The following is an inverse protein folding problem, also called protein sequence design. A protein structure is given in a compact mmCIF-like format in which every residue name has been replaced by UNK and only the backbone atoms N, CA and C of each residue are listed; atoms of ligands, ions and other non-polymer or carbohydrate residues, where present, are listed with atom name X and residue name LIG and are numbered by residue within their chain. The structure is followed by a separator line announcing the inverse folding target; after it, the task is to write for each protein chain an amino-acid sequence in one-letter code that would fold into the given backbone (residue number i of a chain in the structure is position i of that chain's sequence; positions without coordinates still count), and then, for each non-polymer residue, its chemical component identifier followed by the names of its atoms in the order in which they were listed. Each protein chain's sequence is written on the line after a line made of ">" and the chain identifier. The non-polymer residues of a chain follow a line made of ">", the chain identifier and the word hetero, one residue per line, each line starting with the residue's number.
data_IF_836113624210
#
_entry.id   IF_836113624210
#
_cell.length_a   1.000
_cell.length_b   1.000
_cell.length_c   1.000
_cell.angle_alpha   90.00
_cell.angle_beta   90.00
_cell.angle_gamma   90.00
#
_symmetry.space_group_name_H-M   'P 1'
#
loop_
_entity.id
_entity.type
_entity.pdbx_description
1 polymer ?
#
# COMPACT_ATOMS: atom_id res chain seq x y z
N UNK A 1 -2.97 -1.31 -28.92
CA UNK A 1 -2.30 -2.04 -27.99
C UNK A 1 -2.73 -1.78 -26.62
N UNK A 2 -4.48 -3.31 -26.17
CA UNK A 2 -4.69 -3.51 -25.22
C UNK A 2 -3.79 -3.32 -24.00
N UNK A 3 -2.59 -3.61 -24.17
CA UNK A 3 -1.39 -3.70 -23.06
C UNK A 3 -0.61 -1.79 -22.69
N UNK A 4 -0.28 -1.28 -23.58
CA UNK A 4 0.08 0.03 -23.20
C UNK A 4 -1.39 0.64 -22.42
N UNK A 5 -0.90 0.78 -20.81
CA UNK A 5 -2.22 1.63 -20.43
C UNK A 5 -0.90 2.55 -19.44
N UNK A 6 -1.53 3.71 -19.91
CA UNK A 6 -0.75 5.27 -19.51
C UNK A 6 -2.16 6.18 -19.43
N UNK A 7 -1.97 6.82 -18.85
CA UNK A 7 -2.58 8.04 -18.24
C UNK A 7 -1.91 9.00 -17.66
N UNK A 8 -2.83 9.93 -18.24
CA UNK A 8 -2.38 11.77 -17.37
C UNK A 8 -3.40 11.99 -16.45
N UNK A 9 -2.79 12.66 -15.05
CA UNK A 9 -3.62 12.89 -14.18
C UNK A 9 -4.56 13.78 -14.49
N UNK A 10 -5.47 14.49 -13.77
CA UNK A 10 -6.14 15.92 -13.85
C UNK A 10 -5.06 16.85 -13.52
N UNK A 11 -4.71 17.76 -14.48
CA UNK A 11 -3.13 18.62 -14.15
C UNK A 11 -4.19 20.07 -14.82
N UNK A 12 -3.52 21.09 -13.99
CA UNK A 12 -3.85 22.52 -14.06
C UNK A 12 -2.03 22.68 -15.13
N UNK A 13 -2.31 22.91 -16.58
CA UNK A 13 -1.53 23.50 -17.09
C UNK A 13 -1.88 25.12 -17.68
N UNK A 14 -0.88 26.11 -17.26
CA UNK A 14 -0.40 26.92 -17.41
C UNK A 14 1.00 27.65 -18.00
N UNK A 15 0.88 28.84 -18.87
CA UNK A 15 1.61 29.13 -19.68
C UNK A 15 3.18 29.00 -19.06
N UNK A 16 3.71 29.56 -17.68
CA UNK A 16 4.50 29.02 -16.94
C UNK A 16 5.08 27.69 -16.73
N UNK A 17 3.76 27.15 -16.69
CA UNK A 17 4.39 25.24 -16.59
C UNK A 17 3.37 24.50 -18.06
N UNK A 18 4.04 24.57 -18.71
CA UNK A 18 3.44 23.92 -20.04
C UNK A 18 4.16 22.44 -19.87
N UNK A 19 3.66 21.76 -19.08
CA UNK A 19 4.34 20.31 -18.93
C UNK A 19 3.46 19.16 -18.04
N UNK A 20 2.96 18.71 -18.94
CA UNK A 20 1.72 17.42 -18.44
C UNK A 20 2.36 16.20 -18.27
N UNK A 21 2.10 15.74 -17.12
CA UNK A 21 2.68 14.62 -16.39
C UNK A 21 1.75 13.03 -16.80
N UNK A 22 2.78 12.20 -17.10
CA UNK A 22 2.51 10.78 -18.04
C UNK A 22 2.50 9.91 -16.64
N UNK A 23 1.46 9.09 -16.10
CA UNK A 23 1.65 7.74 -15.46
C UNK A 23 2.17 6.07 -16.26
N UNK A 24 3.03 6.10 -16.70
CA UNK A 24 3.08 4.23 -17.02
C UNK A 24 2.28 3.70 -16.27
N UNK A 25 1.32 2.83 -16.56
CA UNK A 25 1.09 1.93 -16.28
C UNK A 25 1.50 0.12 -16.27
N UNK A 26 1.99 0.76 -17.71
CA UNK A 26 2.31 -0.38 -18.23
C UNK A 26 3.29 -1.00 -17.65
N UNK A 27 3.97 -3.16 -18.12
CA UNK A 27 5.45 -3.11 -17.84
C UNK A 27 5.89 -3.24 -18.13
N UNK A 28 5.76 -2.62 -19.38
CA UNK A 28 6.84 -2.14 -20.32
C UNK A 28 7.13 -0.22 -20.30
N UNK A 29 8.18 -0.18 -21.49
CA UNK A 29 8.81 1.07 -21.87
C UNK A 29 7.61 1.83 -22.77
N UNK A 30 6.60 2.62 -22.49
CA UNK A 30 5.85 3.19 -23.95
C UNK A 30 6.32 4.17 -24.29
N UNK A 31 6.53 4.02 -25.55
CA UNK A 31 6.78 5.19 -26.50
C UNK A 31 5.72 6.46 -26.86
N UNK A 32 5.77 7.66 -26.62
CA UNK A 32 4.84 8.63 -27.03
C UNK A 32 5.33 9.09 -28.16
N UNK A 33 4.48 9.44 -28.92
CA UNK A 33 4.46 9.97 -30.75
C UNK A 33 4.21 11.08 -30.62
N UNK A 34 5.02 11.97 -31.53
CA UNK A 34 4.37 13.68 -31.98
C UNK A 34 2.79 13.22 -32.42
N UNK A 35 2.13 14.32 -31.73
CA UNK A 35 0.62 14.18 -32.76
C UNK A 35 -0.25 13.32 -32.13
N UNK A 36 0.62 12.50 -31.06
CA UNK A 36 -0.61 11.40 -30.01
C UNK A 36 -1.43 11.88 -29.10
N UNK A 37 -2.68 11.66 -29.26
CA UNK A 37 -3.53 12.63 -28.51
C UNK A 37 -3.70 11.66 -26.82
N UNK A 38 -2.77 12.83 -25.85
CA UNK A 38 -2.89 12.16 -24.51
C UNK A 38 -4.03 12.76 -23.47
N UNK A 39 -5.13 12.89 -23.80
CA UNK A 39 -6.42 13.89 -23.50
C UNK A 39 -6.86 14.67 -24.17
N UNK A 40 -7.69 15.28 -23.12
CA UNK A 40 -8.65 16.01 -23.69
C UNK A 40 -8.60 17.55 -22.37
N UNK A 41 -8.31 18.85 -23.03
CA UNK A 41 -8.09 19.89 -22.14
C UNK A 41 -9.22 20.27 -21.73
N UNK A 42 -10.08 21.11 -21.08
CA UNK A 42 -10.88 21.87 -20.43
C UNK A 42 -10.69 23.19 -19.80
N UNK A 43 -11.35 24.71 -20.26
CA UNK A 43 -10.89 25.68 -19.67
C UNK A 43 -11.22 26.10 -18.67
N UNK A 44 -10.27 25.93 -17.48
CA UNK A 44 -10.47 25.78 -15.33
C UNK A 44 -11.81 27.02 -15.56
N UNK A 45 -11.78 27.92 -15.91
CA UNK A 45 -12.78 28.72 -15.69
C UNK A 45 -14.18 28.51 -15.65
N UNK A 46 -14.29 27.68 -16.83
CA UNK A 46 -16.00 27.35 -16.74
C UNK A 46 -16.31 26.04 -16.51
N UNK A 47 -14.98 24.68 -16.56
CA UNK A 47 -14.95 24.35 -16.14
C UNK A 47 -15.11 23.74 -14.25
N UNK A 48 -14.10 24.39 -13.80
CA UNK A 48 -13.76 23.84 -12.31
C UNK A 48 -15.04 25.18 -11.13
N UNK A 49 -16.03 24.60 -10.17
CA UNK A 49 -16.60 25.66 -9.85
C UNK A 49 -15.99 27.08 -9.43
N UNK A 50 -16.37 27.94 -9.04
CA UNK A 50 -16.50 29.15 -8.54
C UNK A 50 -17.39 29.39 -6.79
N UNK A 51 -16.66 30.18 -6.74
CA UNK A 51 -17.35 30.77 -5.24
C UNK A 51 -18.59 31.91 -5.47
N UNK A 52 -18.52 32.61 -7.11
CA UNK A 52 -19.29 33.34 -7.64
C UNK A 52 -20.99 32.55 -7.57
N UNK A 53 -20.80 31.05 -8.02
CA UNK A 53 -21.94 30.00 -8.55
C UNK A 53 -22.81 29.64 -7.27
N UNK A 54 -22.42 30.23 -6.02
CA UNK A 54 -23.07 29.58 -5.04
C UNK A 54 -23.84 30.79 -4.21
N UNK A 55 -25.22 30.66 -3.76
CA UNK A 55 -25.79 31.50 -2.89
C UNK A 55 -25.30 32.01 -1.70
N UNK A 56 -25.49 33.01 -0.73
CA UNK A 56 -24.65 32.88 0.92
C UNK A 56 -25.59 31.98 1.33
N UNK A 57 -26.30 31.36 1.47
CA UNK A 57 -26.78 30.38 1.90
C UNK A 57 -26.52 29.06 1.38
N UNK A 58 -26.00 28.94 0.27
CA UNK A 58 -25.18 27.58 -0.16
C UNK A 58 -23.67 27.34 0.54
N UNK A 59 -23.28 28.71 0.52
CA UNK A 59 -21.81 28.86 1.39
C UNK A 59 -21.69 28.52 2.52
N UNK A 60 -22.24 29.13 3.65
CA UNK A 60 -22.47 28.40 4.92
C UNK A 60 -23.27 27.30 4.87
N UNK A 61 -23.65 27.08 4.08
CA UNK A 61 -23.59 24.92 4.32
C UNK A 61 -22.80 23.83 3.81
N UNK A 62 -22.36 24.77 2.77
CA UNK A 62 -20.86 23.94 2.39
C UNK A 62 -20.05 24.37 3.31
N UNK A 63 -19.69 25.28 3.99
CA UNK A 63 -18.87 25.34 4.87
C UNK A 63 -18.85 24.67 6.27
N UNK A 64 -19.75 24.73 7.00
CA UNK A 64 -20.70 23.73 7.75
C UNK A 64 -20.58 22.34 7.40
N UNK A 65 -20.75 21.72 6.11
CA UNK A 65 -20.29 20.65 6.09
C UNK A 65 -18.64 20.13 5.83
N UNK A 66 -18.14 21.27 5.41
CA UNK A 66 -16.65 21.02 5.21
C UNK A 66 -16.10 20.88 6.76
N UNK A 67 -16.46 21.75 7.70
CA UNK A 67 -16.36 21.71 9.43
C UNK A 67 -16.93 20.58 9.85
N UNK A 68 -17.67 19.88 9.09
CA UNK A 68 -18.18 18.56 9.96
C UNK A 68 -17.09 17.21 9.76
N UNK A 69 -16.83 17.35 7.85
CA UNK A 69 -15.97 16.53 7.89
C UNK A 69 -14.71 16.22 8.33
N UNK A 70 -14.30 17.78 8.60
CA UNK A 70 -12.81 17.49 9.45
C UNK A 70 -13.14 17.37 10.46
N UNK A 71 -13.86 17.58 11.65
CA UNK A 71 -14.51 17.45 13.04
C UNK A 71 -14.43 15.89 12.72
N UNK A 72 -15.17 15.04 11.82
CA UNK A 72 -14.85 13.85 11.75
C UNK A 72 -13.62 13.11 10.94
N UNK A 73 -12.89 13.83 10.53
CA UNK A 73 -11.33 13.27 10.40
C UNK A 73 -10.70 13.65 11.82
N UNK A 74 -10.68 14.52 12.02
CA UNK A 74 -9.96 14.71 13.52
C UNK A 74 -10.49 13.72 14.16
N UNK A 75 -11.57 13.11 14.74
CA UNK A 75 -12.18 12.03 15.25
C UNK A 75 -11.71 10.63 14.72
N UNK A 76 -11.63 10.46 13.77
CA UNK A 76 -10.77 9.36 13.27
C UNK A 76 -9.50 9.35 12.64
N UNK A 77 -8.73 10.33 13.00
CA UNK A 77 -7.27 10.69 13.13
C UNK A 77 -6.58 10.23 14.24
N UNK A 78 -5.59 9.29 14.57
CA UNK A 78 -4.56 9.26 15.52
C UNK A 78 -4.33 10.78 15.51
N UNK A 79 -3.51 11.08 16.90
CA UNK A 79 -2.22 11.96 17.07
C UNK A 79 -1.17 11.42 16.36
N UNK A 80 -1.09 11.77 15.91
CA UNK A 80 0.59 11.52 14.48
C UNK A 80 -0.15 10.52 13.54
N UNK A 81 0.54 11.08 12.73
CA UNK A 81 0.86 10.64 11.41
C UNK A 81 1.11 9.23 11.12
N UNK A 82 0.31 8.35 10.27
CA UNK A 82 0.94 7.64 9.71
C UNK A 82 -0.37 6.45 8.88
N UNK A 83 -0.54 6.67 7.52
CA UNK A 83 -0.62 5.29 6.90
C UNK A 83 -1.99 4.17 7.07
N UNK A 84 -2.65 4.65 6.24
CA UNK A 84 -3.33 3.61 5.42
C UNK A 84 -5.08 4.38 5.51
N UNK A 85 -5.24 4.71 4.12
CA UNK A 85 -6.03 5.12 3.01
C UNK A 85 -6.85 3.52 3.09
N UNK A 86 -8.03 3.40 3.89
CA UNK A 86 -8.78 2.14 3.84
C UNK A 86 -10.00 2.11 2.15
N UNK A 87 -9.09 1.89 1.48
CA UNK A 87 -9.83 0.91 0.35
C UNK A 87 -10.75 -0.12 1.05
N UNK A 88 -12.17 0.23 0.74
CA UNK A 88 -13.47 -0.66 1.26
C UNK A 88 -13.47 -1.65 0.34
N UNK A 89 -13.12 -2.95 0.58
CA UNK A 89 -12.78 -4.67 -0.26
C UNK A 89 -14.39 -4.49 0.68
N UNK A 90 -15.40 -5.15 0.14
CA UNK A 90 -16.62 -5.53 -0.08
C UNK A 90 -16.74 -6.82 -0.31
N UNK A 91 -16.76 -8.03 1.04
CA UNK A 91 -17.21 -9.32 0.31
C UNK A 91 -18.12 -9.46 0.56
N UNK A 92 -19.11 -9.95 -0.73
CA UNK A 92 -20.46 -10.67 -0.83
C UNK A 92 -20.29 -12.26 -0.50
N UNK A 93 -20.52 -12.61 1.35
CA UNK A 93 -20.39 -13.68 1.55
C UNK A 93 -21.54 -14.49 1.63
N UNK A 94 -22.52 -13.81 1.46
CA UNK A 94 -24.02 -14.14 0.98
C UNK A 94 -24.44 -15.01 -0.51
N UNK A 95 -23.93 -15.10 -1.13
CA UNK A 95 -24.01 -15.32 -2.28
C UNK A 95 -24.12 -16.91 -2.49
N UNK A 96 -23.65 -17.69 -1.95
CA UNK A 96 -22.91 -19.08 -2.16
C UNK A 96 -23.74 -19.96 -0.83
N UNK A 97 -25.11 -19.72 -1.02
CA UNK A 97 -25.58 -21.08 -0.39
C UNK A 97 -25.33 -22.67 -0.82
N UNK A 98 -25.60 -23.92 -0.36
CA UNK A 98 -25.50 -25.20 -0.27
C UNK A 98 -24.95 -25.11 -1.62
N UNK A 99 -23.72 -25.69 -1.39
CA UNK A 99 -22.55 -26.42 -2.93
C UNK A 99 -23.76 -27.33 -3.60
N UNK A 100 -23.87 -27.69 -4.67
CA UNK A 100 -24.52 -28.66 -5.37
C UNK A 100 -23.28 -29.52 -5.16
N UNK A 101 -23.95 -30.99 -5.52
CA UNK A 101 -22.88 -32.31 -5.76
C UNK A 101 -22.00 -32.48 -6.91
N UNK A 102 -21.63 -31.34 -7.45
CA UNK A 102 -20.57 -31.80 -9.33
C UNK A 102 -19.46 -31.51 -8.76
N UNK A 103 -18.71 -31.41 -7.36
CA UNK A 103 -17.29 -31.78 -6.96
C UNK A 103 -16.55 -32.58 -6.85
N UNK A 104 -17.36 -33.80 -7.44
CA UNK A 104 -17.04 -35.68 -7.16
C UNK A 104 -16.37 -35.98 -8.08
N UNK A 105 -16.20 -35.90 -9.67
CA UNK A 105 -15.58 -36.45 -10.66
C UNK A 105 -14.48 -35.58 -11.00
N UNK A 106 -13.69 -35.71 -10.13
CA UNK A 106 -12.17 -35.93 -10.31
C UNK A 106 -11.86 -36.45 -11.91
N UNK A 107 -11.13 -35.72 -12.76
CA UNK A 107 -11.13 -35.37 -14.11
C UNK A 107 -9.85 -36.80 -14.50
N UNK A 108 -10.36 -37.61 -14.87
CA UNK A 108 -9.72 -39.16 -15.54
C UNK A 108 -8.68 -39.03 -15.96
N UNK A 109 -8.06 -37.89 -16.47
CA UNK A 109 -6.93 -37.78 -17.12
C UNK A 109 -5.97 -36.67 -16.73
N UNK A 110 -6.11 -36.49 -15.02
CA UNK A 110 -4.92 -35.88 -14.11
C UNK A 110 -4.05 -36.73 -13.33
N UNK A 111 -3.03 -36.19 -13.91
CA UNK A 111 -1.59 -36.78 -13.22
C UNK A 111 -1.85 -36.77 -11.60
N UNK A 112 -1.49 -37.91 -11.21
CA UNK A 112 -1.40 -37.63 -9.50
C UNK A 112 -0.35 -36.23 -9.22
N UNK A 113 -1.25 -35.98 -8.10
CA UNK A 113 -0.48 -34.39 -7.75
C UNK A 113 0.72 -34.71 -7.64
N UNK A 114 2.02 -34.34 -8.18
CA UNK A 114 3.39 -34.15 -7.99
C UNK A 114 3.47 -33.83 -6.49
N UNK A 115 4.34 -34.47 -6.26
CA UNK A 115 4.87 -34.40 -4.29
C UNK A 115 5.83 -33.64 -4.35
N UNK A 116 5.12 -32.52 -3.83
CA UNK A 116 5.68 -31.29 -3.45
C UNK A 116 6.81 -31.46 -2.58
N UNK A 117 8.09 -31.13 -3.48
CA UNK A 117 9.30 -30.74 -2.92
C UNK A 117 9.03 -29.53 -1.74
N UNK A 118 9.73 -29.66 -0.64
CA UNK A 118 9.69 -28.61 0.51
C UNK A 118 9.02 -27.24 -0.01
N UNK A 119 8.34 -26.91 0.29
CA UNK A 119 7.08 -25.81 0.01
C UNK A 119 7.89 -24.64 0.60
N UNK A 120 8.81 -25.00 2.40
CA UNK A 120 9.11 -24.24 2.65
C UNK A 120 10.63 -24.15 3.15
N UNK A 121 11.27 -24.29 2.45
CA UNK A 121 13.01 -23.75 2.49
C UNK A 121 12.80 -22.84 3.03
N UNK A 122 13.04 -22.17 4.64
CA UNK A 122 13.35 -21.42 5.15
C UNK A 122 14.43 -20.71 4.68
N UNK A 123 14.55 -19.97 4.26
CA UNK A 123 15.77 -19.30 3.71
C UNK A 123 16.37 -18.89 4.76
N UNK A 124 17.62 -19.23 5.51
CA UNK A 124 17.98 -18.44 6.33
C UNK A 124 17.95 -17.16 7.18
N UNK A 125 17.91 -16.62 8.17
CA UNK A 125 17.47 -14.92 8.15
C UNK A 125 18.99 -14.77 7.91
N UNK A 126 18.51 -13.31 7.25
CA UNK A 126 19.78 -12.48 6.22
C UNK A 126 20.02 -11.53 7.84
N UNK A 127 20.71 -11.67 8.36
CA UNK A 127 21.21 -10.88 9.73
C UNK A 127 22.48 -10.51 9.10
N UNK A 128 22.55 -8.84 9.12
CA UNK A 128 23.00 -8.17 8.67
C UNK A 128 23.54 -7.72 9.80
N UNK A 129 25.27 -7.64 10.14
CA UNK A 129 25.54 -6.68 11.46
C UNK A 129 26.22 -5.11 10.90
N UNK A 130 25.84 -4.69 11.91
CA UNK A 130 26.13 -2.63 11.55
C UNK A 130 27.55 -2.67 11.47
N UNK A 131 28.58 -3.37 11.79
CA UNK A 131 29.78 -3.34 10.92
C UNK A 131 30.50 -3.67 9.79
N UNK A 132 29.27 -4.10 9.29
CA UNK A 132 29.64 -4.81 7.64
C UNK A 132 28.43 -3.96 7.26
N UNK A 133 27.56 -3.06 7.46
CA UNK A 133 26.80 -2.07 6.65
C UNK A 133 27.19 -1.67 5.19
N UNK A 134 28.32 -1.04 4.63
CA UNK A 134 28.75 -0.78 3.73
C UNK A 134 29.50 -1.32 2.72
N UNK A 135 29.54 -2.78 3.77
CA UNK A 135 29.99 -4.14 2.90
C UNK A 135 28.55 -4.41 1.78
N UNK A 136 28.03 -4.74 2.60
CA UNK A 136 26.26 -4.98 2.23
C UNK A 136 25.60 -4.03 0.93
N UNK A 137 26.06 -2.78 0.83
CA UNK A 137 25.02 -2.00 0.75
C UNK A 137 25.55 -1.67 -1.04
N UNK A 138 25.12 -2.05 -2.26
CA UNK A 138 25.67 -1.71 -3.17
C UNK A 138 25.40 0.37 -3.49
N UNK A 139 26.57 0.49 -3.26
CA UNK A 139 26.23 1.80 -3.47
C UNK A 139 27.05 2.42 -5.29
N UNK A 140 26.34 2.85 -5.74
CA UNK A 140 26.07 3.32 -7.29
C UNK A 140 28.58 3.64 -7.54
N UNK A 141 29.16 2.85 -8.26
CA UNK A 141 30.79 3.69 -8.16
C UNK A 141 30.57 4.85 -9.45
N UNK A 142 29.66 5.46 -10.36
CA UNK A 142 29.82 5.98 -10.95
C UNK A 142 29.52 7.60 -9.98
N UNK A 143 28.87 7.70 -8.61
CA UNK A 143 28.78 8.63 -7.47
C UNK A 143 30.11 9.19 -7.21
N UNK A 144 30.03 10.85 -7.84
CA UNK A 144 31.14 11.52 -7.13
C UNK A 144 31.78 11.47 -5.87
N UNK A 145 32.55 11.06 -5.24
CA UNK A 145 33.00 10.76 -4.08
C UNK A 145 32.45 11.30 -2.93
N UNK A 146 32.56 12.94 -2.94
CA UNK A 146 31.80 14.00 -2.15
C UNK A 146 30.31 13.64 -2.13
N UNK A 147 29.24 13.24 -2.92
CA UNK A 147 28.28 12.32 -2.71
C UNK A 147 28.19 11.31 -2.15
N UNK A 148 28.96 10.73 -2.33
CA UNK A 148 29.06 9.10 -1.89
C UNK A 148 28.77 9.16 -0.27
N UNK A 149 29.73 9.99 -0.24
CA UNK A 149 29.87 10.49 1.43
C UNK A 149 29.29 11.02 1.84
N UNK A 150 28.04 12.03 1.47
CA UNK A 150 26.83 12.62 2.11
C UNK A 150 25.60 11.35 2.23
N UNK A 151 25.57 10.03 1.05
CA UNK A 151 24.77 9.18 1.04
C UNK A 151 25.30 8.31 2.31
N UNK A 152 26.32 8.14 2.80
CA UNK A 152 26.88 7.25 3.86
C UNK A 152 26.70 7.48 5.00
N UNK A 153 26.87 9.05 5.24
CA UNK A 153 26.40 9.84 6.75
C UNK A 153 24.87 9.98 6.92
N UNK A 154 23.71 9.56 5.50
CA UNK A 154 22.80 9.84 5.41
C UNK A 154 22.17 8.46 6.10
N UNK A 155 22.82 7.19 6.02
CA UNK A 155 22.66 5.92 6.29
C UNK A 155 23.21 5.47 7.33
N UNK A 156 24.38 6.22 8.22
CA UNK A 156 24.44 5.88 9.46
C UNK A 156 23.94 6.63 10.12
N UNK A 157 23.22 7.82 9.93
CA UNK A 157 22.82 8.75 11.10
C UNK A 157 21.13 8.02 10.82
N UNK A 158 20.55 6.84 9.98
CA UNK A 158 19.41 6.53 10.34
C UNK A 158 19.57 5.30 10.52
N UNK A 159 20.98 4.66 10.63
CA UNK A 159 20.85 3.33 11.06
C UNK A 159 20.08 2.79 12.02
N UNK A 160 19.23 3.49 12.81
CA UNK A 160 18.27 2.92 13.52
C UNK A 160 16.74 2.64 12.92
N UNK A 161 16.83 3.31 11.79
CA UNK A 161 15.42 2.57 10.65
C UNK A 161 15.83 1.52 10.25
N UNK A 162 16.86 0.76 10.18
CA UNK A 162 17.06 -0.82 9.42
C UNK A 162 16.98 -1.94 10.07
N UNK A 163 16.77 -3.08 10.26
CA UNK A 163 17.10 -3.92 11.07
C UNK A 163 18.52 -4.79 11.48
N UNK A 164 18.81 -4.20 11.51
CA UNK A 164 20.71 -4.08 12.23
C UNK A 164 20.77 -4.91 13.06
N UNK A 165 21.88 -5.69 13.13
CA UNK A 165 22.21 -6.66 14.53
C UNK A 165 21.03 -7.54 15.46
N UNK A 166 19.85 -7.61 14.37
CA UNK A 166 18.36 -8.28 14.81
C UNK A 166 17.64 -7.50 15.72
N UNK A 167 18.07 -6.04 15.39
CA UNK A 167 17.08 -5.54 16.03
C UNK A 167 15.79 -5.46 15.81
N UNK A 168 14.30 -5.89 16.37
CA UNK A 168 13.00 -5.94 16.11
C UNK A 168 12.67 -4.12 16.64
N UNK A 169 11.88 -3.39 16.28
CA UNK A 169 11.47 -2.55 16.43
C UNK A 169 10.58 -2.73 17.46
N UNK A 170 10.70 -2.12 18.60
CA UNK A 170 10.19 -2.01 19.98
C UNK A 170 9.56 -0.38 20.44
N UNK A 171 7.95 -0.37 20.29
CA UNK A 171 7.35 0.72 20.67
C UNK A 171 7.23 0.77 22.18
N UNK A 172 7.89 0.66 22.69
CA UNK A 172 8.35 0.80 24.97
C UNK A 172 7.04 1.68 25.63
N UNK A 173 6.64 2.52 24.93
CA UNK A 173 5.95 3.85 25.56
C UNK A 173 4.20 3.91 24.76
N UNK A 174 3.92 2.82 23.80
CA UNK A 174 2.60 2.75 23.49
C UNK A 174 1.88 1.63 23.57
N UNK A 175 1.23 1.57 24.76
CA UNK A 175 -0.15 0.17 25.08
C UNK A 175 -1.07 0.54 24.30
N UNK A 176 -1.89 -0.12 23.71
CA UNK A 176 -2.70 -0.36 22.73
C UNK A 176 -4.15 -1.10 23.71
N UNK A 177 -5.21 0.05 23.78
CA UNK A 177 -6.30 -0.47 24.33
C UNK A 177 -7.31 -0.94 23.11
N UNK A 178 -7.32 -2.26 23.84
CA UNK A 178 -8.65 -3.06 22.15
C UNK A 178 -9.88 -2.69 23.10
N UNK A 179 -10.99 -1.75 22.43
CA UNK A 179 -12.45 -1.61 22.88
C UNK A 179 -13.29 -2.64 22.72
N UNK A 180 -13.97 -3.36 24.06
CA UNK A 180 -14.93 -4.70 23.48
C UNK A 180 -16.20 -4.33 23.46
N UNK A 181 -17.19 -4.48 22.77
CA UNK A 181 -18.52 -4.56 22.97
C UNK A 181 -18.90 -4.44 24.00
N UNK A 182 -19.86 -3.91 24.62
CA UNK A 182 -20.57 -4.01 25.63
C UNK A 182 -21.47 -5.34 26.31
N UNK A 183 -20.78 -6.17 27.33
CA UNK A 183 -21.69 -7.57 27.19
C UNK A 183 -20.88 -8.43 26.39
N UNK A 184 -19.45 -7.99 25.89
CA UNK A 184 -18.43 -9.33 25.33
C UNK A 184 -18.34 -10.18 26.76
N UNK A 185 -18.09 -11.69 26.04
CA UNK A 185 -17.64 -12.60 26.64
C UNK A 185 -16.20 -12.76 26.19
N UNK A 186 -15.34 -13.14 27.52
CA UNK A 186 -14.46 -14.17 26.73
C UNK A 186 -14.47 -15.32 25.96
N UNK A 187 -13.50 -15.98 25.18
CA UNK A 187 -13.77 -16.91 24.36
C UNK A 187 -12.39 -17.67 24.53
N UNK A 188 -12.15 -18.83 25.23
CA UNK A 188 -11.42 -19.80 25.37
C UNK A 188 -12.31 -20.78 24.83
N UNK A 189 -10.95 -21.13 23.39
CA UNK A 189 -11.34 -22.24 22.31
C UNK A 189 -9.87 -23.22 22.29
N UNK A 190 -10.09 -24.58 22.67
CA UNK A 190 -8.90 -25.36 22.47
C UNK A 190 -7.88 -25.05 21.15
N UNK A 191 -6.54 -25.26 21.40
CA UNK A 191 -5.94 -25.10 20.04
C UNK A 191 -6.33 -26.44 19.08
N UNK A 192 -6.96 -25.87 17.62
CA UNK A 192 -6.83 -27.22 16.56
C UNK A 192 -5.55 -28.16 16.67
N UNK A 193 -6.36 -29.41 16.86
CA UNK A 193 -5.57 -30.48 16.69
C UNK A 193 -4.35 -30.09 15.16
N UNK A 194 -2.82 -29.88 16.03
CA UNK A 194 -1.79 -30.11 14.64
C UNK A 194 -0.83 -31.05 14.92
N UNK A 195 -0.55 -31.46 13.35
CA UNK A 195 0.61 -32.59 13.31
C UNK A 195 1.76 -32.34 13.88
N UNK A 196 2.48 -33.18 14.03
CA UNK A 196 4.16 -32.96 15.02
C UNK A 196 4.78 -32.09 14.15
N UNK A 197 4.92 -31.96 12.67
CA UNK A 197 5.83 -31.43 11.99
C UNK A 197 5.13 -30.02 11.46
N UNK A 198 4.11 -29.93 12.26
CA UNK A 198 3.36 -28.37 12.19
C UNK A 198 3.43 -28.02 13.37
N UNK A 199 3.84 -28.41 14.79
CA UNK A 199 4.05 -27.66 16.16
C UNK A 199 5.44 -27.38 15.94
N UNK A 200 6.37 -27.75 15.17
CA UNK A 200 7.92 -27.37 15.07
C UNK A 200 8.20 -26.52 14.09
N UNK A 201 7.42 -25.84 13.38
CA UNK A 201 7.03 -24.64 12.92
C UNK A 201 6.33 -23.32 13.14
N UNK A 202 5.67 -23.43 14.23
CA UNK A 202 4.54 -22.83 14.61
C UNK A 202 5.47 -22.33 15.67
#
# INVERSE_FOLDING_TARGET
>A
NAEDVYAAPDSIITKDRAKLHIANFSPGNVTIQPGQILGTGRNPHTWLDRKEKYSATQKVLMDAHAQMIRKMVEVRGPPERNQAATTARSEAKEIFGDVPAWFVDEDVLSEPPVEGGPKMAEVAEDSVSSAKLFESLDINPDLPPEKRKRIEEVIWNNQRAFGLDDRLGELSNFKVQIPLYPGAKEVSLPPFPSSPAKREAI
#
